data_IF_045987758873
#
_entry.id   IF_045987758873
#
_cell.length_a   1.000
_cell.length_b   1.000
_cell.length_c   1.000
_cell.angle_alpha   90.00
_cell.angle_beta   90.00
_cell.angle_gamma   90.00
#
_symmetry.space_group_name_H-M   'P 1'
#
loop_
_entity.id
_entity.type
_entity.pdbx_description
1 polymer ?
#
# COMPACT_ATOMS: atom_id res chain seq x y z
N UNK A 1 -12.04 -7.95 -12.54
CA UNK A 1 -11.26 -7.59 -11.99
C UNK A 1 -10.06 -8.19 -11.54
N UNK A 2 -8.98 -7.61 -11.71
CA UNK A 2 -7.49 -8.61 -11.17
C UNK A 2 -7.60 -8.23 -9.62
N UNK A 3 -6.72 -9.20 -9.03
CA UNK A 3 -6.65 -9.38 -7.53
C UNK A 3 -5.01 -8.70 -7.26
N UNK A 4 -4.73 -8.18 -7.69
CA UNK A 4 -2.77 -7.84 -7.31
C UNK A 4 -2.74 -7.15 -6.42
N UNK A 5 -3.67 -6.37 -6.01
CA UNK A 5 -3.73 -5.30 -5.04
C UNK A 5 -3.82 -5.90 -3.25
N UNK A 6 -2.86 -6.14 -2.54
CA UNK A 6 -2.93 -6.38 -1.12
C UNK A 6 -2.82 -5.53 -0.14
N UNK A 7 -3.64 -5.02 0.49
CA UNK A 7 -3.53 -4.06 1.77
C UNK A 7 -3.07 -4.95 3.18
N UNK A 8 -1.99 -4.38 3.64
CA UNK A 8 -1.62 -5.41 5.12
C UNK A 8 -1.83 -6.87 4.92
N UNK A 9 -1.22 -7.08 3.38
CA UNK A 9 -1.11 -8.78 3.31
C UNK A 9 -2.36 -9.03 2.48
N UNK A 10 -3.66 -8.66 2.70
CA UNK A 10 -5.09 -9.07 2.64
C UNK A 10 -5.21 -8.39 0.91
N UNK A 11 -5.57 -9.13 -0.05
CA UNK A 11 -6.28 -8.74 -1.01
C UNK A 11 -7.20 -8.46 -0.77
N UNK A 12 -6.93 -6.79 -1.74
CA UNK A 12 -8.59 -5.91 -1.71
C UNK A 12 -8.84 -5.87 -3.50
N UNK A 13 -10.15 -5.91 -3.54
CA UNK A 13 -10.55 -5.96 -5.00
C UNK A 13 -11.60 -4.53 -4.89
N UNK A 14 -12.14 -3.77 -3.82
CA UNK A 14 -13.38 -3.19 -3.55
C UNK A 14 -12.76 -1.61 -3.89
N UNK A 15 -13.13 -1.00 -5.17
CA UNK A 15 -12.44 0.19 -5.37
C UNK A 15 -13.01 1.18 -4.51
N UNK A 16 -13.81 1.67 -3.24
CA UNK A 16 -13.53 2.18 -2.42
C UNK A 16 -13.40 2.07 -0.96
N UNK A 17 -12.17 1.08 -1.14
CA UNK A 17 -12.10 0.63 0.21
C UNK A 17 -10.91 1.34 1.08
N UNK A 18 -11.56 1.90 2.29
CA UNK A 18 -9.93 3.09 2.73
C UNK A 18 -9.01 2.55 3.30
N UNK A 19 -8.25 2.56 2.65
CA UNK A 19 -6.13 2.71 3.58
C UNK A 19 -6.13 4.14 4.01
N UNK A 20 -5.51 4.03 5.07
CA UNK A 20 -4.58 5.01 6.77
C UNK A 20 -3.31 5.31 6.30
N UNK A 21 -3.38 5.94 7.29
CA UNK A 21 -1.84 6.23 7.34
C UNK A 21 -1.02 5.00 8.09
N UNK A 22 0.22 4.48 8.03
CA UNK A 22 0.96 3.52 8.15
C UNK A 22 0.44 1.91 7.24
N UNK A 23 -0.61 1.93 6.63
CA UNK A 23 -0.83 0.85 6.09
C UNK A 23 0.21 0.44 4.29
N UNK A 24 0.35 -0.56 4.55
CA UNK A 24 1.22 -1.48 3.37
C UNK A 24 0.25 -1.96 2.41
N UNK A 25 0.42 -1.10 0.89
CA UNK A 25 0.13 -1.41 -0.03
C UNK A 25 1.14 -2.45 -0.98
N UNK A 26 1.20 -3.88 -1.04
CA UNK A 26 2.11 -4.77 -1.84
C UNK A 26 1.42 -5.09 -2.94
N UNK A 27 2.19 -5.00 -3.95
CA UNK A 27 2.00 -5.31 -5.77
C UNK A 27 2.97 -6.74 -5.73
N UNK A 28 2.71 -7.95 -5.67
CA UNK A 28 3.10 -9.13 -5.87
C UNK A 28 4.13 -8.88 -7.08
N UNK A 29 3.40 -8.47 -8.38
CA UNK A 29 3.78 -8.67 -9.52
C UNK A 29 4.54 -7.75 -9.90
N UNK A 30 5.03 -6.89 -9.06
CA UNK A 30 6.05 -5.77 -9.80
C UNK A 30 7.10 -5.93 -8.52
N UNK A 31 6.94 -6.76 -7.43
CA UNK A 31 7.45 -6.84 -6.00
C UNK A 31 8.27 -5.61 -5.28
N UNK A 32 7.16 -4.57 -5.60
CA UNK A 32 7.39 -3.33 -4.99
C UNK A 32 5.96 -3.39 -3.39
N UNK A 33 6.54 -2.49 -2.42
CA UNK A 33 5.72 -2.51 -1.32
C UNK A 33 5.79 -0.94 -1.09
N UNK A 34 4.17 -0.31 -0.96
CA UNK A 34 4.68 0.86 -0.46
C UNK A 34 3.68 1.11 0.83
N UNK A 35 4.19 2.26 1.88
CA UNK A 35 3.56 3.16 3.31
C UNK A 35 2.52 4.30 2.46
N UNK A 36 1.59 3.95 3.13
CA UNK A 36 0.24 5.35 2.69
C UNK A 36 1.12 6.58 4.22
N UNK A 37 2.39 7.57 3.91
CA UNK A 37 2.47 8.27 4.95
C UNK A 37 2.20 9.55 4.28
N UNK A 38 2.38 10.24 5.93
CA UNK A 38 1.61 12.04 5.18
C UNK A 38 3.13 13.18 4.63
N UNK A 39 2.87 13.34 3.97
CA UNK A 39 3.67 15.02 3.11
C UNK A 39 3.33 15.67 4.67
N UNK A 40 4.87 17.04 4.68
CA UNK A 40 4.46 18.08 5.10
C UNK A 40 3.39 18.66 5.21
N UNK A 41 2.88 18.83 3.93
CA UNK A 41 1.51 19.44 3.65
C UNK A 41 0.44 18.92 3.82
N UNK A 42 0.33 17.89 4.64
CA UNK A 42 -0.87 16.85 5.12
C UNK A 42 -1.57 15.71 4.27
N UNK A 43 -1.28 15.87 3.07
CA UNK A 43 -1.91 14.86 2.16
C UNK A 43 -0.95 13.93 1.93
N UNK A 44 -2.12 12.78 2.00
CA UNK A 44 -1.12 10.92 1.65
C UNK A 44 -0.07 11.13 0.33
N UNK A 45 1.12 10.28 0.89
CA UNK A 45 2.07 10.18 -0.08
C UNK A 45 2.39 8.57 -0.30
N UNK A 46 2.32 8.06 -1.08
CA UNK A 46 3.13 6.34 -1.59
C UNK A 46 4.86 6.40 -1.24
N UNK A 47 5.44 6.30 0.11
CA UNK A 47 6.47 5.82 0.04
C UNK A 47 7.24 4.80 -0.32
N UNK A 48 8.27 4.34 -0.79
CA UNK A 48 8.31 2.98 -1.49
C UNK A 48 9.46 2.54 -0.09
N UNK A 49 9.18 1.15 0.08
CA UNK A 49 9.75 0.71 1.06
C UNK A 49 9.80 -0.87 0.96
N UNK A 50 11.18 -1.43 1.34
CA UNK A 50 11.88 -2.80 0.85
C UNK A 50 10.98 -3.69 1.84
N UNK A 51 10.61 -5.10 1.02
CA UNK A 51 10.50 -6.16 1.54
C UNK A 51 10.39 -6.57 2.81
N UNK A 52 11.71 -6.10 3.68
CA UNK A 52 12.05 -6.15 5.08
C UNK A 52 11.43 -5.22 5.90
N UNK A 53 10.98 -4.32 5.41
CA UNK A 53 9.55 -3.62 6.04
C UNK A 53 8.76 -3.37 5.81
N UNK A 54 8.11 -4.50 4.63
CA UNK A 54 6.40 -4.58 4.34
C UNK A 54 5.91 -5.61 5.06
N UNK A 55 7.00 -6.50 6.30
CA UNK A 55 6.15 -7.57 6.65
C UNK A 55 5.90 -7.22 8.52
#
# INVERSE_FOLDING_TARGET
MQRHILVDGKVRTYKTYPSGFMDVVSIPNTNENFHLLYETKGCFRLHSIKDGEAK
#
